data_IF_220764130051
#
_entry.id   IF_220764130051
#
_cell.length_a   1.000
_cell.length_b   1.000
_cell.length_c   1.000
_cell.angle_alpha   90.00
_cell.angle_beta   90.00
_cell.angle_gamma   90.00
#
_symmetry.space_group_name_H-M   'P 1'
#
loop_
_entity.id
_entity.type
_entity.pdbx_description
1 polymer ?
#
# COMPACT_ATOMS: atom_id res chain seq x y z
N UNK A 1 -1.19 5.92 12.56
CA UNK A 1 -1.90 7.22 12.90
C UNK A 1 -0.68 8.02 13.03
N UNK A 2 0.39 8.02 13.61
CA UNK A 2 1.44 9.23 13.58
C UNK A 2 1.65 9.77 12.94
N UNK A 3 2.42 9.24 11.71
CA UNK A 3 2.74 9.51 10.27
C UNK A 3 1.68 10.25 9.63
N UNK A 4 0.00 10.24 9.80
CA UNK A 4 -0.87 11.16 9.80
C UNK A 4 -1.11 12.18 9.72
N UNK A 5 -1.01 12.38 11.58
CA UNK A 5 -1.14 13.66 12.48
C UNK A 5 0.26 13.93 11.94
N UNK A 6 1.31 14.04 11.87
CA UNK A 6 3.04 14.45 11.24
C UNK A 6 2.16 15.37 9.83
N UNK A 7 1.46 14.92 8.81
CA UNK A 7 1.38 15.41 7.69
C UNK A 7 0.23 16.28 7.95
N UNK A 8 -0.64 15.97 8.48
CA UNK A 8 -1.46 17.12 9.10
C UNK A 8 -1.73 18.15 9.62
N UNK A 9 -0.55 18.29 10.71
CA UNK A 9 0.63 19.07 11.44
C UNK A 9 0.98 20.22 10.33
N UNK A 10 1.56 19.96 9.45
CA UNK A 10 2.27 20.89 8.26
C UNK A 10 1.11 21.90 7.24
N UNK A 11 -0.10 20.85 7.30
CA UNK A 11 -1.70 21.41 6.57
C UNK A 11 -2.49 21.64 7.33
N UNK A 12 -2.04 22.56 8.54
CA UNK A 12 -3.66 22.98 9.31
C UNK A 12 -4.60 23.76 8.25
N UNK A 13 -5.52 23.62 8.65
CA UNK A 13 -6.64 25.02 8.07
C UNK A 13 -6.64 24.47 6.32
N UNK A 14 -6.55 23.07 5.86
CA UNK A 14 -6.64 22.61 4.46
C UNK A 14 -7.72 21.41 4.95
N UNK A 15 -8.22 21.55 3.71
CA UNK A 15 -9.37 20.01 3.63
C UNK A 15 -8.96 19.29 2.55
N UNK A 16 -9.05 18.15 2.77
CA UNK A 16 -8.44 16.83 2.13
C UNK A 16 -9.48 15.69 2.42
N UNK A 17 -9.34 14.70 1.91
CA UNK A 17 -9.47 13.43 2.14
C UNK A 17 -8.76 12.54 2.61
N UNK A 18 -8.88 11.53 3.33
CA UNK A 18 -8.52 10.29 3.90
C UNK A 18 -9.39 9.30 3.30
N UNK A 19 -8.43 8.26 2.42
CA UNK A 19 -9.15 7.06 2.51
C UNK A 19 -8.85 5.94 3.03
N UNK A 20 -9.74 5.29 3.44
CA UNK A 20 -9.16 4.23 4.18
C UNK A 20 -9.74 2.72 3.90
N UNK A 21 -9.73 1.52 4.00
CA UNK A 21 -10.16 0.42 3.80
C UNK A 21 -11.32 0.44 4.09
N UNK A 22 -11.49 -0.03 5.51
CA UNK A 22 -12.65 -0.35 6.45
C UNK A 22 -13.18 0.27 7.04
N UNK A 23 -14.88 0.36 7.25
CA UNK A 23 -15.84 1.27 7.64
C UNK A 23 -15.21 1.21 9.46
N UNK A 24 -14.96 0.64 10.28
CA UNK A 24 -14.21 0.50 11.50
C UNK A 24 -12.86 1.36 11.69
N UNK A 25 -12.07 1.26 10.26
CA UNK A 25 -11.06 2.07 10.37
C UNK A 25 -11.42 3.54 10.51
N UNK A 26 -12.28 4.14 9.00
CA UNK A 26 -12.79 5.16 8.84
C UNK A 26 -13.69 5.84 10.02
N UNK A 27 -14.36 5.03 11.20
CA UNK A 27 -14.67 5.99 12.05
C UNK A 27 -13.86 6.09 12.84
N UNK A 28 -12.92 4.73 13.44
CA UNK A 28 -11.38 4.78 14.49
C UNK A 28 -10.79 6.02 13.93
N UNK A 29 -10.38 6.53 13.04
CA UNK A 29 -9.58 7.31 12.34
C UNK A 29 -10.24 8.74 12.41
N UNK A 30 -11.13 8.94 12.44
CA UNK A 30 -11.90 10.45 12.19
C UNK A 30 -12.30 10.73 13.86
N UNK A 31 -12.46 9.57 14.43
CA UNK A 31 -12.62 10.04 16.06
C UNK A 31 -10.98 10.52 16.81
N UNK A 32 -10.34 10.02 16.05
CA UNK A 32 -8.71 9.97 16.60
C UNK A 32 -8.35 11.60 15.92
N UNK A 33 -8.82 11.84 14.71
CA UNK A 33 -8.11 12.92 14.61
C UNK A 33 -8.92 14.51 14.87
N UNK A 34 -10.38 13.94 15.58
CA UNK A 34 -11.17 14.94 16.26
C UNK A 34 -11.07 15.70 17.60
N UNK A 35 -10.15 14.01 18.24
CA UNK A 35 -9.33 14.23 19.45
C UNK A 35 -8.58 14.69 19.53
N UNK A 36 -7.77 14.95 18.60
CA UNK A 36 -6.12 15.42 17.83
C UNK A 36 -6.38 17.66 17.55
N UNK A 37 -7.84 17.57 17.65
CA UNK A 37 -8.33 19.05 17.42
C UNK A 37 -8.33 19.10 15.63
N UNK A 38 -8.25 18.16 15.16
CA UNK A 38 -8.53 18.12 13.57
C UNK A 38 -10.74 17.95 13.48
N UNK A 39 -10.80 19.00 12.06
CA UNK A 39 -12.15 18.98 12.19
C UNK A 39 -12.40 17.95 10.55
N UNK A 40 -12.56 16.72 11.34
CA UNK A 40 -12.72 15.19 10.66
C UNK A 40 -14.00 14.41 10.73
N UNK A 41 -14.83 14.28 9.62
CA UNK A 41 -15.98 13.47 9.13
C UNK A 41 -15.51 12.28 8.74
N UNK A 42 -16.54 11.41 8.98
CA UNK A 42 -16.23 10.23 8.75
C UNK A 42 -17.93 9.88 7.38
N UNK A 43 -17.15 9.18 6.83
CA UNK A 43 -17.76 8.83 5.47
C UNK A 43 -18.25 7.15 4.38
N UNK A 44 -19.30 6.58 4.79
CA UNK A 44 -19.07 4.87 4.40
C UNK A 44 -20.37 4.51 3.99
N UNK A 45 -20.59 3.81 3.81
CA UNK A 45 -22.07 2.57 2.80
C UNK A 45 -22.35 2.49 4.39
N UNK A 46 -22.10 2.51 5.56
CA UNK A 46 -22.50 1.67 6.64
C UNK A 46 -23.30 2.95 7.46
N UNK A 47 -23.42 4.27 7.19
CA UNK A 47 -23.79 5.30 7.47
C UNK A 47 -25.39 5.77 7.08
N UNK A 48 -26.03 6.24 7.49
CA UNK A 48 -27.65 6.56 6.99
C UNK A 48 -27.43 7.56 5.77
N UNK A 49 -28.51 6.97 5.03
CA UNK A 49 -28.56 8.30 3.91
C UNK A 49 -28.52 9.71 4.41
N UNK A 50 -29.08 10.05 5.28
CA UNK A 50 -29.12 11.31 6.05
C UNK A 50 -27.58 11.76 7.21
N UNK A 51 -26.95 11.04 7.32
CA UNK A 51 -25.42 11.27 7.69
C UNK A 51 -24.70 11.35 6.82
N UNK A 52 -24.89 10.25 5.70
CA UNK A 52 -24.06 10.72 4.25
C UNK A 52 -23.83 12.50 3.83
N UNK A 53 -25.18 12.50 3.84
CA UNK A 53 -25.74 14.49 2.90
C UNK A 53 -25.64 14.98 4.04
N UNK A 54 -25.37 15.14 5.37
CA UNK A 54 -24.93 16.01 6.11
C UNK A 54 -23.64 16.11 6.16
N UNK A 55 -22.77 14.85 6.07
CA UNK A 55 -20.87 14.70 6.23
C UNK A 55 -21.07 15.66 4.66
N UNK A 56 -21.46 15.34 3.29
CA UNK A 56 -21.24 15.76 2.14
C UNK A 56 -21.33 17.19 2.06
N UNK A 57 -22.33 17.76 2.82
CA UNK A 57 -22.93 18.54 2.56
C UNK A 57 -22.01 19.40 3.12
N UNK A 58 -21.32 19.34 4.69
CA UNK A 58 -20.37 20.04 5.65
C UNK A 58 -19.02 20.17 4.81
N UNK A 59 -18.83 19.37 4.38
CA UNK A 59 -17.42 18.81 3.63
C UNK A 59 -17.42 19.98 2.22
N UNK A 60 -18.84 20.20 1.34
CA UNK A 60 -18.70 21.02 0.40
C UNK A 60 -18.50 22.52 0.88
N UNK A 61 -19.35 22.85 2.33
CA UNK A 61 -19.16 24.31 2.21
C UNK A 61 -18.42 24.75 3.30
N UNK A 62 -18.06 23.76 4.30
CA UNK A 62 -17.03 24.42 5.14
C UNK A 62 -15.83 24.00 4.83
N UNK A 63 -14.93 25.04 5.20
CA UNK A 63 -13.52 25.13 5.13
C UNK A 63 -12.55 24.48 6.13
N UNK A 64 -11.82 23.72 5.95
CA UNK A 64 -10.86 23.21 6.70
C UNK A 64 -11.74 22.02 7.41
N UNK A 65 -11.97 21.04 6.48
CA UNK A 65 -12.94 19.77 6.92
C UNK A 65 -12.03 18.38 6.44
N UNK A 66 -11.74 17.46 7.01
CA UNK A 66 -10.87 16.33 6.23
C UNK A 66 -12.05 15.42 6.32
N UNK A 67 -12.52 14.79 5.42
CA UNK A 67 -13.31 13.51 4.84
C UNK A 67 -12.44 12.52 5.23
N UNK A 68 -12.45 11.69 6.42
CA UNK A 68 -12.21 10.17 6.52
C UNK A 68 -13.30 9.49 5.82
N UNK A 69 -13.33 8.56 4.75
CA UNK A 69 -14.24 7.73 4.01
C UNK A 69 -13.19 6.37 3.56
N UNK A 70 -14.28 5.56 3.31
CA UNK A 70 -14.01 4.64 2.26
C UNK A 70 -14.30 4.90 0.97
N UNK A 71 -14.12 4.08 -0.35
CA UNK A 71 -14.56 3.89 -1.66
C UNK A 71 -15.86 4.86 -1.83
N UNK A 72 -16.67 4.45 -1.13
CA UNK A 72 -17.70 5.08 -1.18
C UNK A 72 -18.17 6.62 -1.18
N UNK A 73 -17.50 7.47 -0.77
CA UNK A 73 -17.09 8.76 -0.77
C UNK A 73 -16.14 9.28 -2.41
N UNK A 74 -16.84 9.28 -3.32
CA UNK A 74 -16.15 9.92 -4.36
C UNK A 74 -16.90 10.68 -5.50
N UNK A 75 -18.37 9.89 -6.27
CA UNK A 75 -18.81 10.52 -7.37
C UNK A 75 -19.92 11.69 -6.75
N UNK A 76 -19.32 12.34 -7.65
CA UNK A 76 -19.98 14.13 -7.04
C UNK A 76 -19.35 14.87 -6.65
N UNK A 77 -18.04 14.57 -6.05
CA UNK A 77 -17.59 15.49 -5.07
C UNK A 77 -16.95 16.40 -6.32
N UNK A 78 -17.21 17.57 -6.14
CA UNK A 78 -16.42 18.98 -6.87
C UNK A 78 -16.33 20.08 -5.90
N UNK A 79 -15.44 19.24 -4.98
CA UNK A 79 -14.91 20.60 -3.93
C UNK A 79 -13.50 21.32 -4.95
N UNK A 80 -13.40 22.41 -5.04
CA UNK A 80 -12.15 22.74 -5.80
C UNK A 80 -10.84 22.97 -5.00
N UNK A 81 -10.96 22.99 -3.71
CA UNK A 81 -9.80 23.35 -2.56
C UNK A 81 -9.65 22.56 -1.79
N UNK A 82 -9.50 21.24 -2.39
CA UNK A 82 -8.97 19.59 -2.06
C UNK A 82 -7.47 20.09 -2.14
N UNK A 83 -7.16 20.37 -0.96
CA UNK A 83 -5.32 20.21 -0.53
C UNK A 83 -4.34 19.07 -0.68
N UNK A 84 -5.06 17.61 0.02
CA UNK A 84 -4.49 16.73 0.20
C UNK A 84 -5.51 15.34 0.27
N UNK A 85 -4.97 14.48 -0.69
CA UNK A 85 -5.65 13.29 -0.34
C UNK A 85 -4.61 12.07 -0.24
N UNK A 86 -4.68 11.51 1.18
CA UNK A 86 -4.23 10.41 1.58
C UNK A 86 -4.90 9.14 1.78
N UNK A 87 -4.21 7.93 0.70
CA UNK A 87 -4.60 6.68 1.24
C UNK A 87 -3.85 5.91 2.35
N UNK A 88 -4.29 5.19 3.48
CA UNK A 88 -4.04 4.61 4.86
C UNK A 88 -3.69 2.84 4.30
N UNK A 89 -4.73 2.90 3.14
CA UNK A 89 -4.46 1.25 2.50
C UNK A 89 -4.26 1.58 1.04
N UNK A 90 -3.65 0.36 0.35
CA UNK A 90 -3.57 0.24 -1.31
C UNK A 90 -4.66 -0.03 -1.62
N UNK A 91 -4.72 0.94 -2.17
CA UNK A 91 -5.96 1.17 -3.42
C UNK A 91 -6.10 -0.06 -4.51
N UNK A 92 -7.64 -0.21 -4.98
CA UNK A 92 -8.22 -1.58 -5.81
C UNK A 92 -6.80 -1.67 -7.09
N UNK A 93 -6.58 -0.34 -7.55
CA UNK A 93 -5.62 -0.29 -8.77
C UNK A 93 -5.18 1.05 -9.05
N UNK A 94 -4.59 1.05 -10.14
CA UNK A 94 -3.68 2.40 -10.95
C UNK A 94 -5.58 3.50 -10.97
N UNK A 95 -5.48 2.87 -11.82
CA UNK A 95 -7.22 3.96 -12.32
C UNK A 95 -8.03 4.07 -10.88
N UNK A 96 -8.28 3.59 -9.93
CA UNK A 96 -8.77 4.17 -8.77
C UNK A 96 -8.11 4.86 -7.97
N UNK A 97 -6.42 4.69 -7.61
CA UNK A 97 -5.75 5.57 -7.15
C UNK A 97 -5.74 7.14 -7.80
N UNK A 98 -5.87 6.82 -9.77
CA UNK A 98 -5.63 7.89 -10.32
C UNK A 98 -6.83 8.83 -10.54
N UNK A 99 -8.45 8.57 -10.38
CA UNK A 99 -9.32 9.25 -10.18
C UNK A 99 -9.81 9.56 -8.36
N UNK A 100 -8.99 8.62 -7.71
CA UNK A 100 -9.54 9.30 -6.22
C UNK A 100 -7.92 10.73 -5.87
N UNK A 101 -6.73 10.30 -6.54
CA UNK A 101 -5.95 11.50 -6.27
C UNK A 101 -6.35 12.92 -6.86
N UNK A 102 -7.46 12.66 -8.57
CA UNK A 102 -7.34 14.03 -9.09
C UNK A 102 -8.71 14.39 -8.60
N UNK A 103 -8.93 14.02 -7.31
CA UNK A 103 -10.22 15.10 -6.40
C UNK A 103 -8.69 16.33 -6.10
N UNK A 104 -7.68 16.32 -6.18
CA UNK A 104 -7.11 16.92 -5.51
C UNK A 104 -6.80 18.48 -6.00
N UNK A 105 -6.52 19.59 -5.63
CA UNK A 105 -6.04 20.96 -6.45
C UNK A 105 -6.86 21.37 -7.87
N UNK A 106 -8.26 20.77 -7.89
CA UNK A 106 -8.99 21.23 -9.26
C UNK A 106 -9.18 22.66 -9.44
N UNK A 107 -8.77 23.56 -8.80
CA UNK A 107 -8.58 25.01 -8.58
C UNK A 107 -7.00 25.65 -9.30
N UNK A 108 -6.18 24.69 -10.10
CA UNK A 108 -5.05 24.33 -9.97
C UNK A 108 -3.83 24.59 -9.31
N UNK A 109 -4.55 24.66 -8.04
CA UNK A 109 -3.42 25.38 -6.99
C UNK A 109 -2.72 24.07 -6.91
N UNK A 110 -1.76 23.87 -5.80
CA UNK A 110 -0.69 22.76 -5.09
C UNK A 110 -1.40 22.35 -4.32
N UNK A 111 -1.39 21.02 -4.49
CA UNK A 111 -1.87 19.52 -3.64
C UNK A 111 -1.41 18.54 -3.49
N UNK A 112 -1.34 17.88 -2.51
CA UNK A 112 -0.10 16.60 -1.74
C UNK A 112 -0.84 15.09 -1.88
N UNK A 113 -0.44 14.12 -2.55
CA UNK A 113 -1.08 12.99 -2.36
C UNK A 113 -0.20 12.31 -1.54
N UNK A 114 -0.71 11.15 -0.62
CA UNK A 114 0.61 10.48 0.43
C UNK A 114 -0.37 8.99 0.32
N UNK A 115 0.36 7.71 -0.16
CA UNK A 115 0.20 6.62 0.24
C UNK A 115 0.96 6.29 0.68
N UNK A 116 0.30 5.19 1.97
CA UNK A 116 0.96 4.80 3.28
C UNK A 116 0.03 3.04 2.85
N UNK A 117 1.55 2.24 3.23
CA UNK A 117 0.78 1.22 2.29
C UNK A 117 1.49 -0.16 3.25
N UNK A 118 0.55 -1.14 3.86
CA UNK A 118 1.64 -2.08 3.95
C UNK A 118 1.39 -3.56 3.69
N UNK A 119 2.35 -4.54 3.55
CA UNK A 119 1.92 -5.89 2.40
C UNK A 119 0.93 -6.99 3.62
N UNK A 120 0.09 -6.40 4.42
CA UNK A 120 -1.14 -6.66 4.99
C UNK A 120 -2.24 -6.19 3.71
N UNK A 121 -1.83 -5.40 3.31
CA UNK A 121 -2.90 -4.17 2.26
C UNK A 121 -3.31 -5.03 1.38
N UNK A 122 -1.94 -5.99 0.43
CA UNK A 122 -1.78 -6.26 -0.79
C UNK A 122 -2.34 -8.21 -0.32
N UNK A 123 -2.35 -8.58 1.06
CA UNK A 123 -2.92 -9.60 1.40
C UNK A 123 -4.49 -9.25 1.34
N UNK A 124 -5.31 -8.32 2.03
CA UNK A 124 -6.53 -8.34 1.81
C UNK A 124 -7.30 -8.10 0.74
N UNK A 125 -6.39 -7.25 -0.52
CA UNK A 125 -6.60 -7.01 -1.58
C UNK A 125 -6.97 -8.06 -2.04
N UNK A 126 -6.35 -8.64 -2.50
CA UNK A 126 -6.12 -10.35 -3.27
C UNK A 126 -7.58 -11.30 -2.60
N UNK A 127 -7.16 -11.13 -1.07
CA UNK A 127 -8.16 -12.20 -0.81
C UNK A 127 -9.19 -11.66 -0.70
N UNK A 128 -10.01 -10.44 -0.97
CA UNK A 128 -11.11 -9.78 -1.41
C UNK A 128 -11.61 -10.14 -3.04
N UNK A 129 -10.85 -9.89 -3.94
CA UNK A 129 -10.53 -10.41 -5.44
C UNK A 129 -10.44 -12.16 -5.52
N UNK A 130 -9.83 -13.14 -4.36
CA UNK A 130 -10.29 -14.10 -4.64
C UNK A 130 -11.87 -14.27 -4.10
N UNK A 131 -12.58 -14.11 -2.97
CA UNK A 131 -13.49 -14.36 -2.22
C UNK A 131 -15.18 -13.69 -2.90
N UNK A 132 -14.59 -12.68 -4.46
CA UNK A 132 -15.29 -11.78 -5.08
C UNK A 132 -16.29 -13.11 -6.03
N UNK A 133 -17.84 -13.22 -6.21
CA UNK A 133 -18.68 -14.06 -7.28
C UNK A 133 -17.99 -13.97 -8.52
N UNK A 134 -16.98 -13.39 -9.03
CA UNK A 134 -16.27 -13.37 -10.30
C UNK A 134 -16.47 -14.05 -10.75
N UNK A 135 -16.38 -14.40 -12.52
CA UNK A 135 -14.78 -15.40 -12.89
C UNK A 135 -13.59 -15.11 -12.92
N UNK A 136 -12.85 -16.63 -13.23
CA UNK A 136 -11.51 -16.85 -13.02
C UNK A 136 -11.11 -15.23 -14.25
N UNK A 137 -11.30 -15.21 -15.05
CA UNK A 137 -10.72 -14.15 -16.17
C UNK A 137 -10.72 -12.57 -15.39
N UNK A 138 -11.85 -12.34 -14.84
CA UNK A 138 -11.97 -11.36 -13.48
C UNK A 138 -10.81 -10.90 -12.96
N UNK A 139 -10.57 -12.24 -11.79
CA UNK A 139 -9.86 -12.36 -11.16
C UNK A 139 -8.64 -12.27 -11.41
N UNK A 140 -7.91 -12.75 -12.33
CA UNK A 140 -7.24 -12.61 -13.07
C UNK A 140 -6.63 -11.27 -13.08
N UNK A 141 -7.53 -10.85 -13.82
CA UNK A 141 -7.21 -9.13 -14.12
C UNK A 141 -7.21 -8.54 -13.20
N UNK A 142 -8.29 -8.33 -12.46
CA UNK A 142 -8.13 -7.78 -11.04
C UNK A 142 -6.86 -7.73 -10.01
N UNK A 143 -6.27 -9.22 -10.11
CA UNK A 143 -4.73 -9.27 -9.69
C UNK A 143 -3.72 -8.55 -10.25
N UNK A 144 -3.69 -8.61 -11.83
CA UNK A 144 -2.40 -7.85 -12.47
C UNK A 144 -3.14 -6.43 -12.21
N UNK A 145 -3.79 -5.89 -12.21
CA UNK A 145 -4.14 -4.27 -11.87
C UNK A 145 -3.53 -4.00 -10.66
N UNK A 146 -3.46 -4.80 -9.40
CA UNK A 146 -3.02 -4.98 -8.41
C UNK A 146 -1.66 -4.90 -8.53
N UNK A 147 -1.09 -6.06 -9.18
CA UNK A 147 0.56 -5.76 -9.66
C UNK A 147 1.11 -4.42 -10.39
N UNK A 148 0.04 -3.79 -11.27
CA UNK A 148 0.93 -2.59 -11.70
C UNK A 148 0.67 -1.75 -10.71
N UNK A 149 -0.63 -1.54 -9.78
CA UNK A 149 -0.15 -0.43 -8.68
C UNK A 149 1.08 -0.64 -7.27
N UNK A 150 1.38 -1.97 -7.08
CA UNK A 150 2.64 -2.24 -6.38
C UNK A 150 3.95 -2.42 -6.80
N UNK A 151 4.13 -2.66 -8.14
CA UNK A 151 4.73 -2.00 -9.06
C UNK A 151 4.78 -0.52 -9.31
N UNK A 152 4.23 0.24 -9.43
CA UNK A 152 4.42 1.55 -9.05
C UNK A 152 4.73 2.08 -7.74
N UNK A 153 3.94 1.81 -6.84
CA UNK A 153 4.43 2.09 -5.30
C UNK A 153 6.29 1.56 -5.15
N UNK A 154 6.67 0.64 -5.34
CA UNK A 154 7.89 0.29 -5.08
C UNK A 154 9.03 0.89 -6.36
N UNK A 155 8.65 1.50 -7.33
CA UNK A 155 9.36 1.76 -8.56
C UNK A 155 10.48 2.83 -8.14
N UNK A 156 11.56 2.95 -8.24
CA UNK A 156 12.60 3.90 -7.78
C UNK A 156 12.22 4.82 -9.02
N UNK A 157 11.84 4.82 -10.46
CA UNK A 157 11.15 6.13 -10.75
C UNK A 157 10.25 7.54 -10.29
N UNK A 158 10.24 8.37 -11.22
CA UNK A 158 8.95 9.55 -11.40
C UNK A 158 7.65 9.11 -11.00
N UNK A 159 7.02 9.68 -9.51
CA UNK A 159 5.99 9.01 -9.46
C UNK A 159 4.92 9.51 -11.13
N UNK A 160 4.95 10.61 -11.14
CA UNK A 160 3.93 11.31 -12.45
C UNK A 160 4.27 10.22 -13.59
N UNK A 161 5.69 10.27 -14.12
CA UNK A 161 6.14 9.93 -14.96
C UNK A 161 5.84 8.29 -15.07
N UNK A 162 5.89 7.01 -14.07
CA UNK A 162 5.51 5.73 -14.27
C UNK A 162 3.70 5.78 -14.15
N UNK A 163 2.81 6.78 -13.65
CA UNK A 163 1.46 6.69 -13.61
C UNK A 163 0.82 7.30 -14.80
N UNK A 164 1.59 8.41 -15.08
CA UNK A 164 1.25 8.42 -16.84
C UNK A 164 1.43 7.64 -17.53
N UNK A 165 2.80 6.79 -17.91
CA UNK A 165 2.50 5.65 -18.41
C UNK A 165 2.20 4.86 -18.33
N UNK A 166 1.51 4.42 -17.19
CA UNK A 166 0.45 3.60 -17.34
C UNK A 166 -0.98 3.54 -18.19
N UNK A 167 -0.89 4.95 -18.45
CA UNK A 167 -2.20 5.27 -18.99
C UNK A 167 -1.43 5.50 -20.64
N UNK A 168 -0.58 5.13 -21.15
CA UNK A 168 0.11 5.45 -22.97
C UNK A 168 0.40 6.91 -22.62
N UNK A 169 0.87 7.57 -21.67
CA UNK A 169 1.35 9.11 -21.57
C UNK A 169 2.61 9.30 -21.41
N UNK A 170 3.51 9.79 -22.20
CA UNK A 170 4.85 10.51 -22.15
C UNK A 170 4.96 11.34 -21.45
N UNK A 171 6.14 11.39 -20.06
CA UNK A 171 6.07 12.50 -19.60
C UNK A 171 7.68 12.51 -19.01
N UNK A 172 8.16 13.72 -18.81
CA UNK A 172 9.17 13.91 -18.03
C UNK A 172 9.19 13.41 -16.83
N UNK A 173 10.27 13.79 -16.22
CA UNK A 173 10.37 13.74 -14.27
C UNK A 173 9.64 15.13 -13.98
N UNK A 174 8.99 14.73 -12.85
CA UNK A 174 7.97 15.81 -12.74
C UNK A 174 8.86 17.14 -11.94
N UNK A 175 9.99 16.30 -11.19
CA UNK A 175 10.98 17.59 -10.26
C UNK A 175 10.12 17.96 -8.83
N UNK A 176 9.04 17.26 -8.58
CA UNK A 176 8.09 17.26 -7.76
C UNK A 176 7.76 15.89 -6.57
N UNK A 177 7.78 14.98 -7.06
CA UNK A 177 7.61 13.33 -6.50
C UNK A 177 8.78 13.53 -5.44
N UNK A 178 8.21 12.15 -4.16
CA UNK A 178 9.40 11.70 -3.32
C UNK A 178 10.81 11.46 -4.02
N UNK A 179 10.05 10.87 -4.76
CA UNK A 179 11.61 9.93 -6.24
C UNK A 179 12.23 11.30 -6.58
N UNK A 180 11.73 12.31 -7.17
CA UNK A 180 12.24 13.32 -7.56
C UNK A 180 13.16 14.24 -6.48
N UNK A 181 12.20 14.46 -5.29
CA UNK A 181 13.21 15.78 -4.44
C UNK A 181 14.43 14.54 -3.38
N UNK A 182 14.25 13.45 -3.32
CA UNK A 182 15.08 12.64 -2.36
C UNK A 182 14.97 11.62 -3.66
N UNK A 183 16.19 10.89 -4.26
CA UNK A 183 15.94 9.92 -5.06
C UNK A 183 16.38 8.30 -4.09
N UNK A 184 15.88 7.30 -4.21
CA UNK A 184 16.28 6.27 -3.88
C UNK A 184 18.11 5.98 -3.80
N UNK A 185 18.51 5.70 -3.03
CA UNK A 185 19.82 4.91 -3.28
C UNK A 185 19.76 3.38 -3.67
N UNK A 186 19.61 3.28 -4.82
CA UNK A 186 20.09 2.34 -5.43
C UNK A 186 20.91 1.16 -4.98
N UNK A 187 21.07 -0.04 -4.95
CA UNK A 187 22.21 -0.95 -4.30
C UNK A 187 21.75 -2.31 -6.12
N UNK A 188 23.12 -3.36 -5.46
CA UNK A 188 22.57 -4.24 -6.44
C UNK A 188 22.27 -5.31 -5.21
N UNK A 189 21.10 -5.73 -5.13
CA UNK A 189 20.03 -6.33 -4.84
C UNK A 189 20.18 -8.08 -4.41
N UNK A 190 21.35 -8.34 -5.52
CA UNK A 190 21.30 -10.15 -5.95
C UNK A 190 21.68 -10.86 -5.06
N UNK A 191 22.64 -10.76 -4.28
CA UNK A 191 23.00 -11.55 -3.10
C UNK A 191 22.11 -11.60 -1.91
N UNK A 192 20.83 -10.25 -1.73
CA UNK A 192 20.09 -9.83 -0.64
C UNK A 192 18.74 -10.66 -1.44
N UNK A 193 18.81 -10.95 -3.13
CA UNK A 193 17.55 -11.42 -3.35
C UNK A 193 17.72 -13.21 -2.95
N UNK A 194 18.85 -13.41 -3.30
CA UNK A 194 19.29 -14.92 -3.17
C UNK A 194 19.15 -15.39 -1.60
N UNK A 195 19.71 -14.82 -0.55
CA UNK A 195 19.22 -14.75 0.79
C UNK A 195 17.93 -14.63 1.17
N UNK A 196 16.83 -13.81 0.83
CA UNK A 196 15.88 -14.27 0.72
C UNK A 196 14.76 -15.18 -0.19
N UNK A 197 14.90 -15.40 -1.34
CA UNK A 197 14.73 -16.57 -2.05
C UNK A 197 15.02 -18.25 -1.83
N UNK A 198 16.14 -18.07 -0.75
CA UNK A 198 16.55 -19.78 -0.38
C UNK A 198 15.87 -19.78 0.85
N UNK A 199 15.82 -18.52 1.67
CA UNK A 199 15.33 -18.71 2.45
C UNK A 199 13.70 -19.11 2.51
N UNK A 200 12.64 -18.47 1.68
CA UNK A 200 11.41 -18.62 1.25
C UNK A 200 11.27 -20.49 0.88
N UNK A 201 12.43 -21.12 -0.21
CA UNK A 201 12.23 -21.72 -0.33
C UNK A 201 12.91 -23.36 0.63
N UNK A 202 13.53 -23.07 1.01
CA UNK A 202 13.99 -23.83 2.16
C UNK A 202 12.90 -24.07 3.69
N UNK A 203 12.28 -22.96 3.89
CA UNK A 203 10.85 -23.34 4.75
C UNK A 203 9.76 -24.07 4.04
N UNK A 204 9.94 -24.41 2.73
CA UNK A 204 8.78 -25.17 1.98
C UNK A 204 7.74 -24.22 1.49
N UNK A 205 7.96 -23.05 1.13
CA UNK A 205 6.66 -22.05 0.16
C UNK A 205 5.63 -22.53 1.09
N UNK A 206 5.91 -22.55 2.39
CA UNK A 206 4.02 -22.75 3.20
C UNK A 206 4.05 -21.46 3.72
N UNK A 207 4.89 -20.18 4.31
CA UNK A 207 4.72 -19.42 5.35
C UNK A 207 4.71 -17.94 4.73
N UNK A 208 4.30 -17.38 5.57
CA UNK A 208 4.23 -15.98 5.66
C UNK A 208 5.42 -14.96 5.70
N UNK A 209 5.21 -13.84 5.21
CA UNK A 209 5.91 -12.58 5.43
C UNK A 209 7.27 -13.04 6.98
N UNK A 210 6.17 -12.77 7.82
CA UNK A 210 6.36 -12.61 9.20
C UNK A 210 7.96 -13.77 9.57
N UNK A 211 7.35 -15.19 9.00
CA UNK A 211 7.84 -16.26 9.69
C UNK A 211 9.00 -16.36 8.91
N UNK A 212 9.18 -16.01 7.57
CA UNK A 212 9.86 -16.03 6.51
C UNK A 212 11.40 -15.00 7.09
N UNK A 213 10.89 -13.76 7.65
CA UNK A 213 11.84 -12.99 8.10
C UNK A 213 12.45 -13.27 9.15
N UNK A 214 11.43 -14.31 10.30
CA UNK A 214 12.18 -14.29 11.73
C UNK A 214 13.05 -15.52 11.13
N UNK A 215 12.87 -16.42 10.50
CA UNK A 215 14.00 -17.34 10.04
C UNK A 215 15.08 -16.85 9.77
N UNK A 216 15.00 -15.60 8.26
CA UNK A 216 16.04 -15.26 7.95
C UNK A 216 17.11 -14.08 8.76
N UNK A 217 16.47 -13.51 9.93
CA UNK A 217 17.45 -13.54 10.96
C UNK A 217 17.59 -13.62 11.70
N UNK A 218 17.71 -15.14 12.03
CA UNK A 218 17.40 -15.93 13.06
C UNK A 218 17.00 -15.39 14.17
N UNK A 219 15.98 -15.60 14.89
CA UNK A 219 14.77 -14.90 15.71
C UNK A 219 14.56 -16.45 16.31
N UNK A 220 14.53 -16.54 17.92
CA UNK A 220 14.31 -17.72 18.73
C UNK A 220 12.45 -17.61 18.94
N UNK A 221 12.03 -16.92 17.38
CA UNK A 221 10.03 -17.10 18.04
C UNK A 221 9.89 -18.80 18.05
N UNK A 222 9.38 -18.81 18.67
CA UNK A 222 8.20 -19.99 18.89
C UNK A 222 8.35 -21.19 17.79
N UNK A 223 7.27 -20.49 16.60
CA UNK A 223 7.19 -20.79 15.62
C UNK A 223 8.37 -21.59 14.61
N UNK A 224 9.65 -20.65 14.90
CA UNK A 224 10.65 -21.08 14.57
C UNK A 224 11.51 -22.21 14.63
N UNK A 225 11.47 -22.50 16.47
CA UNK A 225 11.66 -23.54 16.81
C UNK A 225 11.14 -24.68 16.70
N UNK A 226 9.58 -24.37 16.92
CA UNK A 226 8.77 -25.78 16.53
C UNK A 226 8.75 -26.15 15.62
N UNK A 227 8.94 -25.55 14.48
CA UNK A 227 9.35 -26.31 13.34
C UNK A 227 10.44 -26.47 12.55
N UNK A 228 11.43 -26.24 13.51
CA UNK A 228 12.81 -26.76 13.35
C UNK A 228 13.88 -26.15 12.42
N UNK A 229 13.79 -24.69 12.31
CA UNK A 229 13.62 -23.70 10.88
C UNK A 229 14.88 -23.01 11.26
N UNK A 230 15.13 -23.56 12.80
CA UNK A 230 16.56 -22.74 13.61
C UNK A 230 17.84 -24.09 13.34
N UNK A 231 17.68 -24.73 12.66
CA UNK A 231 18.58 -25.88 11.64
C UNK A 231 19.06 -25.71 10.75
N UNK A 232 18.16 -24.84 9.74
CA UNK A 232 18.20 -24.57 8.20
C UNK A 232 19.39 -23.86 7.80
N UNK A 233 20.19 -24.20 6.71
CA UNK A 233 21.63 -23.48 6.28
C UNK A 233 21.19 -22.26 6.19
N UNK A 234 19.79 -21.34 5.79
CA UNK A 234 19.59 -20.12 5.64
C UNK A 234 18.92 -18.99 6.94
N UNK A 235 19.11 -20.18 8.46
CA UNK A 235 18.96 -19.73 9.94
C UNK A 235 19.68 -17.87 10.36
N UNK A 236 19.30 -17.10 9.95
CA UNK A 236 19.86 -16.23 10.33
C UNK A 236 21.39 -15.24 9.64
N UNK A 237 21.53 -15.78 8.54
CA UNK A 237 22.06 -15.19 7.24
C UNK A 237 21.71 -13.39 6.47
N UNK A 238 20.83 -13.50 7.55
CA UNK A 238 19.77 -12.27 7.07
C UNK A 238 20.30 -10.99 8.26
N UNK A 239 20.62 -11.43 9.48
CA UNK A 239 20.82 -10.98 10.71
C UNK A 239 21.25 -9.44 10.73
N UNK A 240 22.05 -9.16 9.44
CA UNK A 240 22.76 -8.00 9.62
C UNK A 240 21.87 -6.58 9.16
N UNK A 241 21.09 -6.94 8.60
CA UNK A 241 19.70 -5.93 8.12
C UNK A 241 18.20 -6.28 9.62
N UNK A 242 18.17 -4.80 9.25
CA UNK A 242 16.41 -4.77 10.31
C UNK A 242 15.25 -5.47 9.38
N UNK A 243 14.28 -5.98 10.31
CA UNK A 243 13.28 -6.72 10.30
C UNK A 243 12.35 -5.07 8.79
N UNK A 244 12.39 -4.16 9.49
CA UNK A 244 11.97 -3.58 8.32
C UNK A 244 12.48 -3.25 6.74
N UNK A 245 13.94 -3.68 6.61
CA UNK A 245 14.45 -3.60 5.33
C UNK A 245 14.02 -4.70 4.80
N UNK A 246 14.03 -5.71 5.39
CA UNK A 246 13.57 -7.24 4.64
C UNK A 246 11.94 -6.93 4.18
N UNK A 247 11.36 -6.39 4.83
CA UNK A 247 10.02 -6.57 4.35
C UNK A 247 9.56 -5.39 3.32
N UNK A 248 10.41 -4.31 3.36
CA UNK A 248 10.73 -3.10 2.37
C UNK A 248 10.96 -4.55 1.12
N UNK A 249 12.35 -5.38 1.01
CA UNK A 249 13.43 -6.20 0.26
C UNK A 249 11.78 -7.01 -0.44
N UNK A 250 11.03 -7.72 0.37
CA UNK A 250 10.18 -8.70 -0.21
C UNK A 250 9.23 -8.23 -0.39
N UNK A 251 8.73 -7.14 -0.51
CA UNK A 251 7.61 -6.22 -1.43
C UNK A 251 8.37 -5.72 -2.62
N UNK A 252 9.35 -5.58 -2.80
CA UNK A 252 10.00 -4.84 -3.83
C UNK A 252 10.13 -6.42 -4.93
N UNK A 253 10.40 -7.54 -4.28
CA UNK A 253 10.64 -9.02 -4.98
C UNK A 253 9.09 -9.27 -5.33
N UNK A 254 7.74 -9.41 -4.79
CA UNK A 254 6.39 -9.20 -5.00
C UNK A 254 6.51 -8.31 -5.95
N UNK A 255 6.56 -6.92 -5.98
CA UNK A 255 6.80 -5.82 -7.42
C UNK A 255 7.22 -6.19 -8.23
N UNK A 256 8.42 -6.84 -8.44
CA UNK A 256 9.21 -7.36 -9.96
C UNK A 256 8.69 -8.56 -9.99
N UNK A 257 7.63 -9.37 -9.37
CA UNK A 257 7.04 -10.86 -10.15
C UNK A 257 8.18 -11.97 -9.87
N UNK A 258 8.97 -11.69 -8.33
CA UNK A 258 10.34 -12.53 -8.31
C UNK A 258 9.55 -13.48 -7.36
N UNK A 259 8.34 -13.02 -6.55
CA UNK A 259 7.99 -13.56 -5.77
C UNK A 259 6.33 -13.67 -5.90
N UNK A 260 5.67 -14.48 -5.27
CA UNK A 260 4.16 -14.33 -5.43
C UNK A 260 3.48 -14.65 -3.94
N UNK A 261 2.17 -14.57 -4.44
CA UNK A 261 1.35 -15.02 -2.63
C UNK A 261 0.38 -15.77 -2.89
N UNK A 262 0.45 -16.77 -2.52
CA UNK A 262 -0.25 -17.79 -2.16
C UNK A 262 -1.65 -17.98 -1.45
N UNK A 263 -2.78 -17.51 -1.67
CA UNK A 263 -3.98 -16.92 -1.24
C UNK A 263 -4.33 -18.94 -0.35
N UNK A 264 -4.60 -19.38 -1.01
CA UNK A 264 -5.04 -20.74 -0.75
C UNK A 264 -4.39 -21.78 0.27
N UNK A 265 -3.03 -21.06 0.51
CA UNK A 265 -2.59 -21.52 1.40
C UNK A 265 -2.20 -20.39 2.51
N UNK A 266 -3.12 -19.49 3.03
CA UNK A 266 -3.12 -18.45 3.90
C UNK A 266 -1.91 -17.05 3.87
N UNK A 267 -1.75 -17.32 2.61
CA UNK A 267 -1.05 -16.21 2.59
C UNK A 267 0.54 -16.50 2.49
N UNK A 268 1.01 -17.55 2.05
CA UNK A 268 2.10 -17.99 1.88
C UNK A 268 3.28 -17.92 0.89
N UNK A 269 4.24 -17.14 1.02
CA UNK A 269 4.99 -17.03 -0.68
C UNK A 269 5.74 -17.95 -0.94
N UNK A 270 5.80 -17.81 -1.89
CA UNK A 270 6.30 -18.57 -3.58
C UNK A 270 6.68 -17.77 -3.92
N UNK A 271 8.14 -18.76 -4.78
CA UNK A 271 9.06 -18.06 -5.56
C UNK A 271 8.66 -18.51 -7.25
N UNK A 272 8.59 -17.74 -7.66
CA UNK A 272 7.90 -17.76 -9.06
C UNK A 272 9.14 -18.00 -10.14
N UNK A 273 8.92 -18.48 -11.53
CA UNK A 273 10.01 -18.85 -12.78
C UNK A 273 11.41 -17.72 -12.64
N UNK A 274 10.66 -16.51 -12.54
CA UNK A 274 12.06 -15.33 -12.36
C UNK A 274 12.26 -15.19 -11.04
N UNK A 275 12.22 -15.46 -9.80
CA UNK A 275 13.21 -16.14 -8.47
C UNK A 275 13.54 -16.81 -8.85
N UNK A 276 13.16 -18.31 -9.27
CA UNK A 276 14.28 -19.28 -9.31
C UNK A 276 15.20 -18.83 -10.23
N UNK A 277 15.20 -18.31 -11.29
CA UNK A 277 15.96 -17.60 -12.43
C UNK A 277 17.63 -16.71 -11.37
N UNK A 278 16.90 -15.99 -10.56
CA UNK A 278 17.86 -15.36 -9.44
C UNK A 278 18.08 -16.36 -8.17
N UNK A 279 17.84 -17.57 -7.82
CA UNK A 279 18.54 -17.79 -7.45
C UNK A 279 19.37 -18.85 -7.84
N UNK A 280 19.45 -19.08 -9.02
CA UNK A 280 20.86 -20.04 -9.53
C UNK A 280 21.78 -19.24 -10.19
N UNK A 281 21.50 -17.94 -10.41
CA UNK A 281 22.70 -16.78 -10.97
C UNK A 281 23.78 -16.57 -9.35
#
# INVERSE_FOLDING_TARGET
>A
KKNVVNFLNQRKNQSGIIYCLSRNDTDTLCDYLNSQGFNALSYHAGKSADEKLDAQNKFMTLQNVIMVATIAFGMGIDKPDIRFVIHLNLPGSMEAYYQEIGRAGRDGKPADTLLIYGLDDLVIRRKMIEESDSNKDYKFNENKRLDYLLSYCESPECRRKTLLGYFDDVSNNCNNCDNCLDPPNLIDGTVLAQKLLSTVFRTGQFFGQVHVINVLRGSEDKKVLEKGHDRLSVYGIGKDKSINFWQSFLRQLLAFGHLQINFQKYGAIQITESGITILKS
#
